data_IF_113758612981
#
_entry.id   IF_113758612981
#
_cell.length_a   1.000
_cell.length_b   1.000
_cell.length_c   1.000
_cell.angle_alpha   90.00
_cell.angle_beta   90.00
_cell.angle_gamma   90.00
#
_symmetry.space_group_name_H-M   'P 1'
#
loop_
_entity.id
_entity.type
_entity.pdbx_description
1 polymer ?
#
# COMPACT_ATOMS: atom_id res chain seq x y z
N UNK A 1 11.26 0.11 -0.64
CA UNK A 1 9.91 0.46 0.73
C UNK A 1 10.64 0.17 1.78
N UNK A 2 10.53 1.06 3.05
CA UNK A 2 11.22 1.17 4.41
C UNK A 2 9.95 1.12 5.62
N UNK A 3 9.99 0.33 6.30
CA UNK A 3 8.84 0.08 7.42
C UNK A 3 8.68 1.00 7.92
N UNK A 4 7.81 1.74 7.87
CA UNK A 4 7.20 3.00 8.90
C UNK A 4 7.21 2.44 10.47
N UNK A 5 7.39 3.66 11.37
CA UNK A 5 6.87 3.33 12.84
C UNK A 5 5.70 3.07 13.28
N UNK A 6 4.60 3.72 11.83
CA UNK A 6 3.40 3.60 12.12
C UNK A 6 2.61 2.67 11.37
N UNK A 7 1.64 2.33 12.41
CA UNK A 7 0.52 1.28 11.65
C UNK A 7 -0.45 1.53 11.35
N UNK A 8 -1.24 1.18 10.52
CA UNK A 8 -2.79 1.02 10.59
C UNK A 8 -3.76 0.45 11.18
N UNK A 9 -4.35 0.36 11.59
CA UNK A 9 -5.37 -0.39 12.67
C UNK A 9 -6.95 -0.59 11.76
N UNK A 10 -7.30 -1.67 11.45
CA UNK A 10 -8.16 -2.36 10.94
C UNK A 10 -9.22 -2.88 12.05
N UNK A 11 -10.69 -2.25 12.18
CA UNK A 11 -11.41 -2.68 13.27
C UNK A 11 -12.76 -3.35 12.62
N UNK A 12 -13.57 -4.21 13.05
CA UNK A 12 -14.60 -5.00 12.35
C UNK A 12 -15.55 -4.79 13.30
N UNK A 13 -17.08 -4.33 12.50
CA UNK A 13 -18.46 -3.94 13.17
C UNK A 13 -19.05 -5.34 13.62
N UNK A 14 -18.07 -6.26 13.30
CA UNK A 14 -18.61 -8.09 13.48
C UNK A 14 -18.32 -8.46 14.84
N UNK A 15 -17.80 -7.93 15.66
CA UNK A 15 -16.91 -8.04 16.92
C UNK A 15 -15.93 -8.86 16.97
N UNK A 16 -15.45 -8.82 15.90
CA UNK A 16 -14.24 -9.60 15.67
C UNK A 16 -13.05 -8.61 15.96
N UNK A 17 -12.23 -9.20 16.86
CA UNK A 17 -11.08 -8.05 17.07
C UNK A 17 -10.45 -7.25 16.33
N UNK A 18 -9.79 -6.01 16.54
CA UNK A 18 -9.05 -4.99 15.79
C UNK A 18 -7.72 -5.94 15.38
N UNK A 19 -7.02 -5.11 14.24
CA UNK A 19 -5.55 -5.65 13.96
C UNK A 19 -4.74 -4.76 13.50
N UNK A 20 -3.79 -4.45 13.88
CA UNK A 20 -2.67 -3.32 13.75
C UNK A 20 -1.72 -4.21 12.20
N UNK A 21 -2.10 -3.17 11.64
CA UNK A 21 -1.29 -3.59 10.50
C UNK A 21 -0.07 -2.66 9.95
N UNK A 22 1.24 -3.05 9.48
CA UNK A 22 2.27 -2.43 8.98
C UNK A 22 2.22 -1.22 8.21
N UNK A 23 2.77 -0.48 8.24
CA UNK A 23 3.06 1.03 7.04
C UNK A 23 4.01 0.58 6.32
N UNK A 24 4.74 0.40 5.10
CA UNK A 24 5.41 0.90 4.71
C UNK A 24 5.82 2.18 3.56
N UNK A 25 6.42 3.09 3.51
CA UNK A 25 6.49 4.36 2.79
C UNK A 25 7.97 4.42 1.83
N UNK A 26 7.29 4.72 0.42
CA UNK A 26 7.82 4.95 -0.82
C UNK A 26 9.11 5.66 -0.64
N UNK A 27 10.15 5.97 -1.60
CA UNK A 27 10.43 7.37 -1.92
C UNK A 27 9.69 7.84 -2.38
N UNK A 28 8.85 7.62 -2.78
CA UNK A 28 7.68 9.14 -3.83
C UNK A 28 6.56 8.07 -3.77
N UNK A 29 5.23 8.56 -4.02
CA UNK A 29 4.29 8.00 -4.21
C UNK A 29 3.42 7.69 -2.58
N UNK A 30 2.01 7.24 -2.85
CA UNK A 30 1.37 6.34 -1.45
C UNK A 30 2.23 5.67 -0.60
N UNK A 31 1.93 5.71 0.83
CA UNK A 31 2.15 4.78 1.80
C UNK A 31 1.32 3.64 2.03
N UNK A 32 1.65 2.51 1.95
CA UNK A 32 0.94 1.20 1.77
C UNK A 32 0.88 0.44 3.30
N UNK A 33 -0.54 -0.12 2.99
CA UNK A 33 -0.57 -1.24 4.40
C UNK A 33 -0.52 -2.42 4.12
N UNK A 34 0.59 -3.01 4.70
CA UNK A 34 0.48 -4.30 4.63
C UNK A 34 -0.29 -5.43 4.91
N UNK A 35 -0.84 -6.03 4.46
CA UNK A 35 -1.93 -7.04 4.65
C UNK A 35 -1.88 -8.32 4.43
N UNK A 36 -0.18 -8.45 4.53
CA UNK A 36 0.14 -10.23 3.99
C UNK A 36 -0.33 -10.81 4.84
N UNK A 37 -0.29 -11.11 6.50
CA UNK A 37 -0.83 -11.70 7.39
C UNK A 37 -2.42 -11.29 7.91
N UNK A 38 -3.12 -10.47 6.51
CA UNK A 38 -4.54 -10.27 7.09
C UNK A 38 -5.48 -11.68 7.29
N UNK A 39 -5.08 -12.44 6.40
CA UNK A 39 -6.04 -13.61 6.29
C UNK A 39 -5.72 -14.66 7.10
N UNK A 40 -4.05 -14.66 7.84
CA UNK A 40 -3.93 -15.58 8.86
C UNK A 40 -4.58 -15.21 10.38
N UNK A 41 -4.42 -13.73 10.40
CA UNK A 41 -5.17 -13.20 11.81
C UNK A 41 -6.51 -12.70 11.67
N UNK A 42 -7.48 -12.89 10.84
CA UNK A 42 -8.60 -12.20 10.79
C UNK A 42 -9.40 -13.38 9.82
N UNK A 43 -9.67 -14.08 9.12
CA UNK A 43 -9.69 -14.68 8.59
C UNK A 43 -11.12 -14.40 6.80
N UNK A 44 -10.32 -13.14 7.00
CA UNK A 44 -10.90 -12.27 5.93
C UNK A 44 -9.74 -11.91 4.85
N UNK A 45 -10.85 -11.69 3.69
CA UNK A 45 -9.67 -11.37 2.43
C UNK A 45 -10.20 -9.52 2.32
N UNK A 46 -9.59 -8.73 1.46
CA UNK A 46 -9.66 -7.71 0.91
C UNK A 46 -10.20 -8.12 -0.52
N UNK A 47 -11.26 -7.69 -0.91
CA UNK A 47 -11.91 -7.32 -2.63
C UNK A 47 -11.99 -6.24 -3.28
N UNK A 48 -10.80 -6.39 -4.08
CA UNK A 48 -10.45 -5.32 -4.98
C UNK A 48 -10.02 -5.90 -6.26
N UNK A 49 -11.33 -5.97 -7.45
CA UNK A 49 -11.18 -6.54 -8.69
C UNK A 49 -10.62 -5.63 -9.55
N UNK A 50 -9.28 -5.67 -10.14
CA UNK A 50 -8.50 -5.28 -10.90
C UNK A 50 -7.06 -4.66 -10.34
N UNK A 51 -7.09 -4.89 -8.76
CA UNK A 51 -5.98 -4.72 -8.11
C UNK A 51 -5.96 -2.86 -8.15
N UNK A 52 -6.91 -2.30 -8.39
CA UNK A 52 -6.71 -0.64 -8.42
C UNK A 52 -6.04 0.38 -6.81
N UNK A 53 -6.44 -0.63 -5.94
CA UNK A 53 -6.03 -0.28 -4.58
C UNK A 53 -4.83 -1.16 -4.17
N UNK A 54 -4.77 -2.35 -4.81
CA UNK A 54 -3.44 -2.68 -4.20
C UNK A 54 -1.93 -2.75 -4.96
N UNK A 55 -1.08 -2.70 -4.44
CA UNK A 55 0.34 -2.46 -4.47
C UNK A 55 0.80 -4.10 -4.72
N UNK A 56 1.22 -3.82 -5.63
CA UNK A 56 1.54 -5.69 -6.06
C UNK A 56 3.17 -5.58 -6.26
N UNK A 57 3.31 -4.93 -5.98
CA UNK A 57 5.29 -4.85 -5.66
C UNK A 57 5.75 -3.60 -5.60
N UNK A 58 7.42 -3.67 -5.23
CA UNK A 58 7.62 -2.23 -4.70
C UNK A 58 8.90 -2.44 -6.11
N UNK A 59 8.70 -1.01 -6.69
CA UNK A 59 9.44 -1.07 -8.20
C UNK A 59 10.64 0.42 -7.80
N UNK A 60 11.56 0.35 -8.42
CA UNK A 60 12.25 1.56 -8.75
C UNK A 60 12.50 2.08 -10.05
N UNK A 61 11.85 1.44 -10.80
CA UNK A 61 12.28 1.92 -12.52
C UNK A 61 11.04 2.84 -12.88
N UNK A 62 9.72 2.99 -12.91
CA UNK A 62 8.83 4.66 -13.32
C UNK A 62 7.85 4.64 -12.03
N UNK A 63 8.01 6.03 -11.97
CA UNK A 63 6.95 6.16 -10.84
C UNK A 63 5.97 7.65 -12.39
N UNK A 64 4.99 7.33 -11.42
CA UNK A 64 3.57 8.46 -12.22
C UNK A 64 3.03 8.47 -11.22
N UNK A 65 2.25 10.34 -11.42
CA UNK A 65 1.76 11.02 -10.76
C UNK A 65 0.59 11.83 -11.69
N UNK A 66 -0.64 11.25 -11.75
CA UNK A 66 -1.45 12.02 -13.04
C UNK A 66 -2.17 12.69 -12.45
N UNK A 67 -1.91 13.31 -11.40
CA UNK A 67 -2.99 14.72 -10.61
C UNK A 67 -1.99 15.84 -10.73
N UNK A 68 -0.36 15.77 -11.01
CA UNK A 68 0.43 16.06 -11.16
C UNK A 68 1.06 16.18 -12.49
N UNK A 69 0.62 15.43 -13.29
CA UNK A 69 1.12 15.47 -14.72
C UNK A 69 2.80 14.26 -14.54
N UNK A 70 3.04 13.96 -13.26
CA UNK A 70 4.92 13.58 -13.36
C UNK A 70 5.01 12.15 -14.05
N UNK A 71 5.81 11.72 -14.98
CA UNK A 71 6.34 10.48 -15.36
C UNK A 71 7.97 10.43 -14.87
N UNK A 72 8.32 9.65 -14.24
CA UNK A 72 9.67 9.37 -13.92
C UNK A 72 10.64 8.14 -14.23
N UNK A 73 11.54 8.26 -15.13
CA UNK A 73 12.05 7.07 -15.41
C UNK A 73 13.38 6.82 -14.46
N UNK A 74 13.74 5.92 -13.54
CA UNK A 74 14.82 6.24 -12.80
C UNK A 74 14.70 7.55 -11.80
N UNK A 75 13.55 7.73 -11.29
CA UNK A 75 14.07 9.63 -10.92
C UNK A 75 14.14 10.81 -12.01
N UNK A 76 14.28 10.30 -13.19
CA UNK A 76 14.50 11.57 -14.15
C UNK A 76 13.00 11.81 -15.01
N UNK A 77 12.61 13.20 -14.70
CA UNK A 77 11.63 13.62 -15.49
C UNK A 77 11.92 13.28 -17.26
N UNK A 78 10.38 12.42 -17.73
CA UNK A 78 11.11 12.12 -19.38
C UNK A 78 10.96 13.50 -20.04
N UNK A 79 10.60 14.65 -19.80
CA UNK A 79 10.92 16.27 -20.36
C UNK A 79 12.47 16.28 -20.39
#
# INVERSE_FOLDING_TARGET
MTPSSDKATLSFADGAPSVELPIYKGTTGPDVIDIRKLYAQTGKFTYDPGFLSTASCSSAITYIDGDKGELLYRGYPIE
#
